data_IF_896708793943
#
_entry.id   IF_896708793943
#
_cell.length_a   1.000
_cell.length_b   1.000
_cell.length_c   1.000
_cell.angle_alpha   90.00
_cell.angle_beta   90.00
_cell.angle_gamma   90.00
#
_symmetry.space_group_name_H-M   'P 1'
#
loop_
_entity.id
_entity.type
_entity.pdbx_description
1 polymer ?
#
# COMPACT_ATOMS: atom_id res chain seq x y z
N UNK A 1 14.39 -23.07 23.14
CA UNK A 1 14.24 -21.68 24.24
C UNK A 1 13.12 -20.90 23.66
N UNK A 2 12.24 -20.14 25.32
CA UNK A 2 11.47 -19.82 24.56
C UNK A 2 11.96 -18.13 24.81
N UNK A 3 12.30 -17.47 23.84
CA UNK A 3 13.01 -16.38 23.19
C UNK A 3 11.92 -14.78 23.81
N UNK A 4 12.80 -13.90 24.04
CA UNK A 4 11.89 -13.01 24.95
C UNK A 4 10.60 -12.01 23.93
N UNK A 5 9.80 -12.17 24.51
CA UNK A 5 8.71 -11.42 23.38
C UNK A 5 8.79 -10.04 22.71
N UNK A 6 8.74 -9.79 21.88
CA UNK A 6 8.36 -8.51 21.05
C UNK A 6 8.19 -7.15 22.26
N UNK A 7 7.03 -7.63 22.99
CA UNK A 7 6.55 -7.32 23.76
C UNK A 7 7.60 -6.74 25.31
N UNK A 8 8.57 -7.96 24.89
CA UNK A 8 9.39 -7.10 26.60
C UNK A 8 10.58 -6.47 25.93
N UNK A 9 11.40 -6.85 24.98
CA UNK A 9 12.33 -6.12 24.05
C UNK A 9 11.73 -4.31 24.05
N UNK A 10 10.74 -4.23 23.45
CA UNK A 10 10.06 -3.14 23.10
C UNK A 10 9.29 -2.11 23.69
N UNK A 11 9.23 -2.48 25.14
CA UNK A 11 8.64 -2.41 26.12
C UNK A 11 8.97 -0.69 26.37
N UNK A 12 10.59 0.14 26.27
CA UNK A 12 10.82 1.20 26.25
C UNK A 12 10.16 1.98 25.18
N UNK A 13 10.30 1.64 24.19
CA UNK A 13 9.65 2.21 22.89
C UNK A 13 8.22 2.93 23.20
N UNK A 14 7.42 1.51 23.39
CA UNK A 14 6.51 1.62 23.73
C UNK A 14 5.85 3.22 24.99
N UNK A 15 6.78 2.93 25.84
CA UNK A 15 6.40 3.46 26.97
C UNK A 15 7.33 4.80 27.03
N UNK A 16 7.67 5.47 26.21
CA UNK A 16 8.39 6.83 25.80
C UNK A 16 7.57 7.32 25.08
N UNK A 17 6.46 7.01 24.39
CA UNK A 17 5.52 7.25 23.30
C UNK A 17 3.96 7.25 24.41
N UNK A 18 3.81 6.61 25.41
CA UNK A 18 2.59 6.43 25.81
C UNK A 18 2.32 5.71 25.79
N UNK A 19 2.33 4.44 24.55
CA UNK A 19 1.51 3.42 23.93
C UNK A 19 1.43 2.04 24.68
N UNK A 20 0.58 1.33 24.26
CA UNK A 20 0.09 -0.16 24.90
C UNK A 20 0.01 -1.01 23.13
N UNK A 21 0.33 -1.66 23.37
CA UNK A 21 0.06 -2.81 22.25
C UNK A 21 -0.55 -3.27 22.19
N UNK A 22 -1.35 -3.36 20.79
CA UNK A 22 -2.80 -3.87 20.67
C UNK A 22 -3.03 -5.55 20.57
N UNK A 23 -4.04 -5.87 20.62
CA UNK A 23 -4.18 -7.80 20.40
C UNK A 23 -3.33 -7.96 19.32
N UNK A 24 -4.13 -7.41 18.16
CA UNK A 24 -3.50 -7.85 16.68
C UNK A 24 -1.80 -8.11 16.43
N UNK A 25 -1.36 -7.20 17.47
CA UNK A 25 -0.32 -7.01 17.57
C UNK A 25 0.70 -8.09 18.18
N UNK A 26 0.50 -8.59 19.28
CA UNK A 26 0.83 -9.58 19.92
C UNK A 26 -0.05 -10.83 18.90
N UNK A 27 -0.95 -10.91 18.69
CA UNK A 27 -0.57 -12.03 17.76
C UNK A 27 -0.22 -12.38 16.51
N UNK A 28 0.12 -11.84 15.89
CA UNK A 28 0.76 -11.25 14.84
C UNK A 28 2.44 -11.92 15.09
N UNK A 29 2.79 -11.21 16.26
CA UNK A 29 4.10 -11.60 17.25
C UNK A 29 4.56 -13.21 17.42
N UNK A 30 3.15 -13.49 17.83
CA UNK A 30 3.19 -14.83 18.21
C UNK A 30 3.09 -15.83 16.77
N UNK A 31 2.42 -15.37 16.02
CA UNK A 31 2.07 -16.22 14.60
C UNK A 31 3.42 -15.82 13.62
N UNK A 32 4.32 -14.87 13.86
CA UNK A 32 5.61 -14.87 12.96
C UNK A 32 6.62 -15.71 14.06
N UNK A 33 6.58 -15.74 15.16
CA UNK A 33 7.82 -16.81 16.14
C UNK A 33 7.16 -18.50 16.02
N UNK A 34 5.77 -18.72 15.71
CA UNK A 34 5.35 -19.84 15.59
C UNK A 34 5.66 -20.41 13.65
N UNK A 35 6.76 -19.55 13.29
CA UNK A 35 6.57 -19.74 11.65
C UNK A 35 5.45 -19.74 10.72
N UNK A 36 4.50 -19.18 11.17
CA UNK A 36 3.57 -18.57 10.13
C UNK A 36 3.60 -17.40 9.25
N UNK A 37 3.52 -17.63 7.90
CA UNK A 37 2.82 -16.44 7.30
C UNK A 37 1.19 -16.07 7.26
N UNK A 38 0.97 -15.21 7.16
CA UNK A 38 -0.30 -15.04 7.05
C UNK A 38 -0.81 -12.99 6.42
N UNK A 39 -1.70 -12.75 6.65
CA UNK A 39 -2.73 -11.40 5.96
C UNK A 39 -2.65 -10.86 7.81
N UNK A 40 -2.53 -9.35 7.55
CA UNK A 40 -2.89 -8.68 8.44
C UNK A 40 -3.82 -7.61 8.08
N UNK A 41 -4.91 -7.36 8.48
CA UNK A 41 -6.22 -6.60 7.89
C UNK A 41 -6.26 -5.67 8.81
N UNK A 42 -6.55 -4.27 8.73
CA UNK A 42 -6.79 -3.41 9.57
C UNK A 42 -7.07 -2.11 8.88
N UNK A 43 -7.89 -1.04 9.66
CA UNK A 43 -8.04 -0.38 9.15
C UNK A 43 -6.24 0.90 9.39
N UNK A 44 -6.04 2.08 8.43
CA UNK A 44 -4.99 2.44 8.59
C UNK A 44 -4.84 3.37 9.91
N UNK A 45 -3.49 3.86 10.22
CA UNK A 45 -3.05 4.57 11.74
C UNK A 45 -3.16 3.49 12.57
N UNK A 46 -3.37 2.35 12.68
CA UNK A 46 -3.53 1.61 13.59
C UNK A 46 -2.28 0.84 14.19
N UNK A 47 -0.89 0.84 13.61
CA UNK A 47 0.39 0.33 14.46
C UNK A 47 0.42 -1.04 13.67
N UNK A 48 -0.35 -1.46 12.05
CA UNK A 48 -0.17 -2.50 11.29
C UNK A 48 1.64 -2.98 11.09
N UNK A 49 1.96 -1.79 10.85
CA UNK A 49 3.72 -1.61 10.23
C UNK A 49 4.74 -2.36 11.69
N UNK A 50 4.61 -1.48 12.82
CA UNK A 50 4.72 -2.18 14.02
C UNK A 50 4.43 -4.01 14.71
N UNK A 51 3.53 -4.12 13.62
CA UNK A 51 3.01 -5.64 13.84
C UNK A 51 3.72 -6.69 13.72
N UNK A 52 4.20 -5.83 11.69
CA UNK A 52 4.60 -7.50 11.03
C UNK A 52 6.06 -7.08 11.26
N UNK A 53 6.92 -5.54 11.75
CA UNK A 53 8.64 -5.45 11.95
C UNK A 53 8.83 -6.10 13.20
N UNK A 54 8.19 -5.91 14.43
CA UNK A 54 9.04 -5.93 15.61
C UNK A 54 8.89 -7.41 15.80
N UNK A 55 8.32 -8.67 15.35
CA UNK A 55 8.63 -9.89 15.19
C UNK A 55 9.95 -10.18 14.56
N UNK A 56 10.09 -10.12 13.26
CA UNK A 56 11.22 -10.26 12.60
C UNK A 56 12.70 -9.36 13.18
N UNK A 57 12.67 -8.49 13.53
CA UNK A 57 13.22 -7.33 14.86
C UNK A 57 13.94 -8.28 15.39
N UNK A 58 12.59 -8.92 16.36
CA UNK A 58 13.01 -9.20 17.68
C UNK A 58 13.67 -10.91 17.36
N UNK A 59 13.17 -11.29 16.43
CA UNK A 59 13.91 -12.81 16.24
C UNK A 59 15.20 -12.63 15.77
N UNK A 60 15.64 -11.92 15.19
CA UNK A 60 17.23 -11.46 14.71
C UNK A 60 18.30 -11.10 15.40
N UNK A 61 17.52 -10.11 16.62
CA UNK A 61 18.36 -9.93 17.79
C UNK A 61 18.84 -11.00 18.71
N UNK A 62 17.58 -11.99 19.07
CA UNK A 62 17.86 -12.92 19.75
C UNK A 62 18.36 -13.69 18.95
N UNK A 63 18.42 -13.92 17.87
CA UNK A 63 19.94 -15.09 17.38
C UNK A 63 20.31 -14.31 17.24
N UNK A 64 21.25 -13.46 17.49
CA UNK A 64 22.45 -12.36 16.62
C UNK A 64 22.58 -12.72 15.65
N UNK A 65 21.75 -12.91 14.90
CA UNK A 65 21.95 -12.60 13.18
C UNK A 65 21.22 -11.06 12.53
N UNK A 66 22.45 -10.36 12.81
CA UNK A 66 21.61 -9.03 12.53
C UNK A 66 22.45 -8.13 11.75
N UNK A 67 23.79 -9.26 11.01
CA UNK A 67 24.06 -8.82 10.00
C UNK A 67 24.15 -9.12 8.59
N UNK A 68 22.86 -9.51 8.39
CA UNK A 68 22.38 -10.24 6.81
C UNK A 68 21.19 -9.46 6.69
N UNK A 69 20.84 -9.16 5.60
CA UNK A 69 19.25 -8.77 4.84
C UNK A 69 18.31 -9.91 5.59
N UNK A 70 17.69 -9.48 6.59
CA UNK A 70 16.61 -10.16 7.04
C UNK A 70 15.16 -9.96 6.67
N UNK A 71 14.98 -8.80 6.22
CA UNK A 71 13.28 -8.67 5.44
C UNK A 71 13.16 -7.50 4.61
N UNK A 72 12.71 -8.07 3.51
CA UNK A 72 12.08 -7.62 2.35
C UNK A 72 10.91 -7.03 2.57
N UNK A 73 10.76 -5.63 2.34
CA UNK A 73 9.57 -4.70 2.50
C UNK A 73 9.15 -4.38 1.09
N UNK A 74 7.86 -4.78 0.28
CA UNK A 74 7.22 -4.32 -1.00
C UNK A 74 5.99 -3.47 -0.68
N UNK A 75 6.56 -2.40 -1.22
CA UNK A 75 5.73 -1.20 -1.33
C UNK A 75 5.22 -0.94 -2.74
N UNK A 76 3.20 -0.89 -2.56
CA UNK A 76 3.41 -0.64 -3.75
C UNK A 76 3.48 1.15 -4.23
N UNK A 77 3.66 1.86 -3.67
CA UNK A 77 4.47 3.61 -3.98
C UNK A 77 5.46 4.10 -3.31
N UNK A 78 6.17 4.39 -4.50
CA UNK A 78 7.34 5.26 -3.91
C UNK A 78 7.09 6.88 -2.84
N UNK A 79 6.16 6.85 -2.46
CA UNK A 79 6.11 8.37 -1.85
C UNK A 79 6.02 8.04 -0.75
N UNK A 80 5.44 6.32 -0.07
CA UNK A 80 5.10 6.06 1.27
C UNK A 80 6.71 5.24 1.59
N UNK A 81 7.45 5.01 0.55
CA UNK A 81 8.49 4.45 1.02
C UNK A 81 9.44 5.25 2.14
N UNK A 82 9.62 6.38 2.03
CA UNK A 82 10.28 7.22 2.71
C UNK A 82 9.44 7.01 4.24
N UNK A 83 8.15 7.18 4.14
CA UNK A 83 7.27 7.23 5.52
C UNK A 83 7.66 6.26 6.73
N UNK A 84 7.54 4.77 5.87
CA UNK A 84 7.63 3.20 6.04
C UNK A 84 8.98 3.24 6.52
N UNK A 85 10.82 3.97 5.88
CA UNK A 85 11.67 3.58 6.65
C UNK A 85 11.61 4.88 7.30
N UNK A 86 11.14 5.40 8.21
CA UNK A 86 11.19 6.10 8.83
C UNK A 86 10.86 5.44 10.35
N UNK A 87 9.43 4.68 10.09
CA UNK A 87 8.55 4.41 10.67
C UNK A 87 9.81 2.64 11.32
N UNK A 88 10.33 2.30 10.36
CA UNK A 88 10.78 1.45 10.68
C UNK A 88 11.92 1.68 11.75
N UNK A 89 12.91 2.78 10.99
CA UNK A 89 14.24 3.06 11.56
C UNK A 89 14.27 3.31 13.24
N UNK A 90 13.11 4.13 13.45
CA UNK A 90 12.70 4.49 14.71
C UNK A 90 13.00 3.49 15.83
N UNK A 91 12.93 2.08 16.52
CA UNK A 91 12.36 1.22 16.89
C UNK A 91 13.82 0.63 16.93
N UNK A 92 14.92 0.81 16.10
CA UNK A 92 15.99 0.46 15.56
C UNK A 92 16.95 1.31 16.28
N UNK A 93 16.88 2.61 16.25
CA UNK A 93 17.10 3.67 16.91
C UNK A 93 17.79 4.05 18.38
N UNK A 94 16.08 3.78 18.66
CA UNK A 94 16.09 3.88 19.75
C UNK A 94 16.35 2.77 20.79
N UNK A 95 16.49 1.22 20.50
CA UNK A 95 17.03 0.62 21.24
C UNK A 95 18.49 0.50 21.22
N UNK A 96 19.35 1.48 20.32
CA UNK A 96 21.15 1.23 20.13
C UNK A 96 21.05 0.11 19.30
N UNK A 97 19.61 -0.32 18.33
CA UNK A 97 20.34 -1.21 17.73
C UNK A 97 21.18 -0.56 16.30
N UNK A 98 22.49 -1.07 15.92
CA UNK A 98 23.25 -1.07 14.61
C UNK A 98 22.82 -1.94 13.41
N UNK A 99 21.58 -1.22 13.20
CA UNK A 99 20.70 -2.35 12.07
C UNK A 99 20.64 -0.95 11.40
N UNK A 100 20.71 -0.88 9.65
CA UNK A 100 20.29 -0.19 8.82
C UNK A 100 19.01 -0.63 8.01
N UNK A 101 18.05 0.52 7.76
CA UNK A 101 17.13 -0.16 6.70
C UNK A 101 17.18 1.06 5.74
N UNK A 102 17.06 0.78 4.63
CA UNK A 102 17.77 0.99 3.45
C UNK A 102 16.61 1.10 2.42
N UNK A 103 16.19 2.28 1.39
CA UNK A 103 15.28 2.68 -0.06
C UNK A 103 15.99 2.26 -1.49
N UNK A 104 15.65 1.01 -2.03
CA UNK A 104 15.35 0.55 -3.28
C UNK A 104 14.63 1.15 -3.98
N UNK A 105 14.55 1.96 -4.54
CA UNK A 105 13.37 2.35 -5.56
C UNK A 105 13.61 2.98 -7.07
N UNK A 106 12.99 2.82 -8.13
CA UNK A 106 13.25 3.46 -8.79
C UNK A 106 13.94 5.14 -8.98
N UNK A 107 13.83 5.76 -8.09
CA UNK A 107 14.31 6.79 -7.83
C UNK A 107 15.48 7.05 -6.73
N UNK A 108 16.22 5.85 -6.17
CA UNK A 108 17.27 5.64 -5.89
C UNK A 108 18.70 6.07 -6.80
N UNK A 109 19.61 6.90 -6.10
CA UNK A 109 20.63 7.50 -7.44
C UNK A 109 21.14 5.89 -7.66
N UNK A 110 22.35 6.12 -8.46
CA UNK A 110 23.34 5.18 -9.08
C UNK A 110 24.02 4.60 -7.92
N UNK A 111 24.71 5.60 -7.29
CA UNK A 111 25.54 5.33 -6.57
C UNK A 111 25.19 4.34 -5.03
N UNK A 112 23.96 5.14 -4.52
CA UNK A 112 23.54 3.81 -3.56
C UNK A 112 23.36 2.76 -4.01
N UNK A 113 22.03 2.98 -5.48
CA UNK A 113 21.97 1.18 -5.94
C UNK A 113 23.73 0.19 -6.14
N UNK A 114 24.12 1.00 -6.60
CA UNK A 114 26.05 0.22 -6.54
C UNK A 114 26.32 -0.45 -5.43
N UNK A 115 26.09 0.38 -4.53
CA UNK A 115 25.95 -0.03 -2.82
C UNK A 115 25.30 -0.95 -2.53
N UNK A 116 23.94 -1.17 -2.68
CA UNK A 116 23.19 -2.27 -2.27
C UNK A 116 23.05 -3.46 -3.03
N UNK A 117 23.72 -3.29 -4.36
CA UNK A 117 24.32 -4.63 -4.91
C UNK A 117 25.19 -5.22 -4.23
N UNK A 118 26.11 -4.41 -4.01
CA UNK A 118 27.04 -5.02 -3.05
C UNK A 118 26.72 -6.11 -1.90
N UNK A 119 26.34 -5.43 -0.72
CA UNK A 119 25.99 -5.61 0.48
C UNK A 119 24.09 -5.03 0.62
N UNK A 120 23.31 -5.60 1.08
CA UNK A 120 21.71 -5.39 1.77
C UNK A 120 22.20 -5.28 2.74
N UNK A 121 21.12 -4.06 3.45
CA UNK A 121 20.72 -3.78 4.62
C UNK A 121 20.20 -4.61 5.56
N UNK A 122 19.79 -4.56 6.64
CA UNK A 122 19.16 -5.65 7.54
C UNK A 122 17.71 -5.60 6.90
N UNK A 123 17.32 -4.21 6.67
CA UNK A 123 15.93 -4.19 5.87
C UNK A 123 15.96 -3.68 5.06
N UNK A 124 15.56 -3.86 3.79
CA UNK A 124 15.06 -3.36 2.75
C UNK A 124 13.75 -3.25 1.87
N UNK A 125 13.66 -1.44 1.52
CA UNK A 125 11.93 -1.58 0.99
C UNK A 125 12.28 -0.96 -0.22
N UNK A 126 11.59 -1.63 -0.84
CA UNK A 126 11.64 -1.98 -2.36
C UNK A 126 10.22 -1.83 -3.26
N UNK A 127 9.87 -1.80 -3.88
CA UNK A 127 8.93 -1.69 -4.86
C UNK A 127 8.66 -3.06 -5.91
N UNK A 128 7.36 -3.68 -6.45
CA UNK A 128 7.53 -4.98 -7.42
C UNK A 128 8.99 -4.49 -8.38
N UNK A 129 8.58 -3.92 -9.61
CA UNK A 129 8.90 -3.19 -10.19
C UNK A 129 10.44 -3.13 -9.64
N UNK A 130 11.12 -2.58 -8.83
CA UNK A 130 12.60 -2.40 -8.69
C UNK A 130 13.09 -4.09 -7.56
N UNK A 131 12.25 -4.82 -7.40
CA UNK A 131 12.16 -6.48 -6.72
C UNK A 131 12.59 -7.39 -8.21
N UNK A 132 11.83 -7.40 -9.40
CA UNK A 132 11.88 -7.79 -10.47
C UNK A 132 13.70 -7.36 -11.05
N UNK A 133 13.87 -6.20 -10.82
CA UNK A 133 14.91 -5.52 -11.50
C UNK A 133 15.76 -6.73 -10.89
N UNK A 134 16.01 -6.79 -9.17
CA UNK A 134 16.97 -6.99 -8.65
C UNK A 134 17.22 -9.03 -8.68
N UNK A 135 16.17 -9.79 -9.54
CA UNK A 135 16.10 -10.53 -9.91
C UNK A 135 17.19 -11.12 -11.23
N UNK A 136 17.48 -9.97 -11.61
CA UNK A 136 18.25 -9.69 -13.09
C UNK A 136 19.73 -10.07 -12.47
N UNK A 137 20.15 -9.59 -11.37
CA UNK A 137 21.74 -9.96 -10.79
C UNK A 137 21.62 -11.21 -9.81
N UNK A 138 22.91 -11.99 -10.59
CA UNK A 138 23.77 -13.18 -10.37
C UNK A 138 23.60 -13.32 -9.19
N UNK A 139 24.27 -12.43 -8.32
CA UNK A 139 24.18 -12.67 -6.86
C UNK A 139 23.15 -12.35 -6.21
N UNK A 140 21.99 -11.92 -6.33
CA UNK A 140 20.99 -11.38 -5.46
C UNK A 140 20.48 -12.63 -4.69
N UNK A 141 20.17 -13.90 -4.89
CA UNK A 141 20.23 -14.73 -4.04
C UNK A 141 20.87 -14.91 -2.92
N UNK A 142 22.10 -15.03 -3.49
CA UNK A 142 23.24 -14.89 -2.36
C UNK A 142 23.18 -14.34 -1.15
N UNK A 143 23.17 -12.67 -1.82
CA UNK A 143 22.66 -11.58 -1.24
C UNK A 143 21.59 -11.62 0.25
N UNK A 144 20.91 -12.15 -0.32
CA UNK A 144 19.53 -12.93 0.35
C UNK A 144 19.67 -13.94 1.20
N UNK A 145 20.66 -14.77 1.48
CA UNK A 145 21.16 -16.13 2.07
C UNK A 145 20.59 -15.61 3.21
N UNK A 146 20.23 -14.62 3.92
CA UNK A 146 19.69 -14.53 5.65
C UNK A 146 18.18 -13.95 5.94
N UNK A 147 17.57 -14.17 4.49
CA UNK A 147 16.36 -13.53 4.36
C UNK A 147 14.98 -14.67 4.97
N UNK A 148 14.57 -13.88 6.32
CA UNK A 148 13.44 -14.23 7.40
C UNK A 148 12.06 -13.89 6.78
N UNK A 149 11.71 -13.13 6.15
CA UNK A 149 10.40 -12.35 6.00
C UNK A 149 10.15 -11.61 4.71
N UNK A 150 8.94 -11.63 4.28
CA UNK A 150 8.86 -10.82 3.10
C UNK A 150 7.52 -10.12 3.54
N UNK A 151 7.34 -8.57 3.34
CA UNK A 151 6.22 -7.96 4.12
C UNK A 151 5.89 -7.67 3.07
N UNK A 152 4.85 -7.74 2.25
CA UNK A 152 3.75 -7.04 1.12
C UNK A 152 2.93 -5.69 1.76
N UNK A 153 3.13 -4.40 1.87
CA UNK A 153 2.51 -3.33 2.33
C UNK A 153 1.08 -2.74 1.21
N UNK A 154 0.45 -2.50 1.33
CA UNK A 154 -0.72 -2.19 0.97
C UNK A 154 -1.23 -3.48 -0.01
N UNK A 155 -1.44 -4.23 0.10
CA UNK A 155 -1.54 -5.12 -0.48
C UNK A 155 -3.35 -5.59 -1.05
N UNK A 156 -4.09 -4.84 -0.53
CA UNK A 156 -5.19 -4.65 -1.62
C UNK A 156 -5.25 -3.73 -2.84
N UNK A 157 -3.82 -2.64 -2.81
CA UNK A 157 -3.80 -1.87 -4.01
C UNK A 157 -3.11 -2.70 -4.79
N UNK A 158 -2.42 -3.75 -5.01
CA UNK A 158 -1.51 -4.58 -5.76
C UNK A 158 -2.40 -5.56 -5.83
N UNK A 159 -3.17 -6.14 -5.62
CA UNK A 159 -4.74 -7.31 -5.94
C UNK A 159 -5.16 -6.99 -6.98
N UNK A 160 -5.38 -7.97 -7.48
CA UNK A 160 -5.78 -7.85 -8.82
C UNK A 160 -5.35 -6.43 -10.18
N UNK A 161 -4.23 -6.41 -10.13
CA UNK A 161 -3.70 -5.81 -10.78
C UNK A 161 -2.21 -6.05 -11.20
N UNK A 162 -1.91 -6.39 -12.55
CA UNK A 162 0.02 -6.91 -12.79
C UNK A 162 0.57 -6.59 -12.04
N UNK A 163 0.97 -5.66 -11.34
CA UNK A 163 1.85 -5.18 -10.55
C UNK A 163 2.03 -6.27 -9.26
N UNK A 164 0.29 -6.42 -8.63
CA UNK A 164 -0.04 -7.51 -7.66
C UNK A 164 0.54 -9.09 -8.48
N UNK A 165 0.45 -9.37 -9.81
CA UNK A 165 0.89 -10.61 -10.05
C UNK A 165 2.35 -10.88 -10.48
N UNK A 166 2.95 -9.53 -11.00
CA UNK A 166 4.32 -9.40 -10.82
C UNK A 166 5.14 -9.52 -9.45
N UNK A 167 4.30 -9.26 -8.26
CA UNK A 167 4.11 -9.28 -6.67
C UNK A 167 4.27 -11.21 -6.76
N UNK A 168 3.38 -11.66 -6.79
CA UNK A 168 3.26 -13.05 -6.96
C UNK A 168 4.29 -13.91 -7.10
N UNK A 169 4.96 -13.71 -8.46
CA UNK A 169 5.71 -14.18 -9.18
C UNK A 169 6.88 -14.04 -7.99
N UNK A 170 7.47 -12.93 -7.98
CA UNK A 170 8.61 -12.26 -7.05
C UNK A 170 8.55 -13.41 -5.77
N UNK A 171 7.14 -13.24 -5.21
CA UNK A 171 7.15 -14.28 -4.11
C UNK A 171 7.44 -16.12 -4.44
N UNK A 172 7.06 -16.09 -5.77
CA UNK A 172 6.53 -17.78 -5.43
C UNK A 172 8.73 -18.16 -5.71
N UNK A 173 9.32 -17.21 -6.70
CA UNK A 173 10.66 -17.06 -6.81
C UNK A 173 11.49 -16.88 -5.84
N UNK A 174 11.23 -16.12 -4.28
CA UNK A 174 11.90 -16.25 -3.10
C UNK A 174 11.89 -17.29 -2.05
N UNK A 175 10.48 -18.22 -2.23
CA UNK A 175 10.02 -19.29 -1.52
C UNK A 175 10.54 -20.63 -1.95
N UNK A 176 10.69 -20.64 -3.46
CA UNK A 176 11.31 -21.51 -4.18
C UNK A 176 12.99 -21.25 -3.61
N UNK A 177 13.87 -20.38 -3.43
CA UNK A 177 15.03 -20.46 -2.87
C UNK A 177 14.93 -20.29 -0.88
N UNK A 178 14.15 -19.88 -0.87
CA UNK A 178 14.00 -19.95 0.67
C UNK A 178 12.90 -21.03 1.44
N UNK A 179 12.63 -21.91 1.39
CA UNK A 179 11.62 -22.52 1.87
C UNK A 179 10.68 -22.36 3.29
N UNK A 180 11.89 -21.69 3.94
CA UNK A 180 11.25 -21.05 5.33
C UNK A 180 10.90 -20.08 5.66
N UNK A 181 10.93 -19.10 4.38
CA UNK A 181 10.62 -17.52 4.08
C UNK A 181 9.12 -17.68 4.51
N UNK A 182 8.88 -17.02 5.74
CA UNK A 182 7.59 -16.07 5.84
C UNK A 182 7.56 -14.62 5.20
N UNK A 183 5.60 -14.60 4.52
CA UNK A 183 5.54 -13.76 3.99
C UNK A 183 3.94 -13.41 4.88
N UNK A 184 4.15 -12.05 4.68
CA UNK A 184 3.13 -11.21 5.29
C UNK A 184 2.31 -9.95 4.57
N UNK A 185 1.10 -10.12 4.40
CA UNK A 185 0.68 -8.88 3.85
C UNK A 185 -0.12 -7.94 4.68
N UNK A 186 0.26 -6.66 4.80
CA UNK A 186 -0.50 -5.37 4.87
C UNK A 186 -1.46 -5.17 4.32
N UNK A 187 -3.12 -5.10 4.98
CA UNK A 187 -4.24 -4.84 3.88
C UNK A 187 -5.59 -3.76 4.27
N UNK A 188 -5.79 -2.75 3.85
CA UNK A 188 -6.95 -1.85 4.43
C UNK A 188 -7.85 -3.28 4.57
N UNK A 189 -9.47 -2.49 4.59
CA UNK A 189 -10.68 -2.98 4.40
C UNK A 189 -10.74 -4.14 3.04
N UNK A 190 -10.98 -5.46 3.05
CA UNK A 190 -11.23 -6.26 1.62
C UNK A 190 -12.91 -6.66 1.62
N UNK A 191 -13.32 -7.00 0.83
CA UNK A 191 -14.72 -7.78 0.81
C UNK A 191 -14.08 -9.53 0.52
N UNK A 192 -12.97 -9.54 0.15
CA UNK A 192 -12.41 -11.29 -0.19
C UNK A 192 -11.50 -11.64 0.77
N UNK A 193 -11.41 -11.29 1.97
CA UNK A 193 -9.75 -11.20 2.60
C UNK A 193 -9.55 -12.51 2.76
N UNK A 194 -10.03 -13.76 2.56
CA UNK A 194 -9.72 -15.21 2.92
C UNK A 194 -8.96 -15.46 0.74
N UNK A 195 -9.48 -15.03 0.20
CA UNK A 195 -8.84 -15.28 -1.18
C UNK A 195 -7.77 -14.40 -1.11
N UNK A 196 -7.63 -13.11 -1.30
CA UNK A 196 -6.73 -11.85 -0.76
C UNK A 196 -5.48 -12.32 -0.15
N UNK A 197 -5.19 -13.19 0.76
CA UNK A 197 -4.83 -14.49 1.52
C UNK A 197 -3.81 -15.41 0.68
N UNK A 198 -5.05 -15.97 0.09
CA UNK A 198 -4.49 -17.50 -0.67
C UNK A 198 -3.88 -16.83 -1.84
N UNK A 199 -4.37 -15.35 -2.38
CA UNK A 199 -3.38 -15.14 -3.62
C UNK A 199 -1.73 -14.35 -3.20
N UNK A 200 -1.84 -13.94 -2.30
CA UNK A 200 -0.71 -13.44 -1.60
C UNK A 200 0.66 -14.87 -1.24
N UNK A 201 -0.18 -15.69 -0.94
CA UNK A 201 0.71 -16.74 -0.32
C UNK A 201 0.66 -17.99 -1.22
N UNK A 202 -0.17 -17.62 -2.50
CA UNK A 202 -0.34 -19.25 -3.44
C UNK A 202 -0.59 -19.96 -3.01
N UNK A 203 -1.73 -19.72 -2.57
CA UNK A 203 -2.44 -20.94 -2.00
C UNK A 203 -1.77 -21.77 -0.75
N UNK A 204 -0.72 -21.03 -0.19
CA UNK A 204 -0.44 -22.12 1.27
C UNK A 204 -1.21 -21.61 2.55
N UNK A 205 -0.96 -22.63 3.41
CA UNK A 205 -1.34 -22.53 4.72
C UNK A 205 -1.32 -20.95 5.47
N UNK A 206 -1.81 -20.34 5.80
CA UNK A 206 -1.72 -18.66 6.77
C UNK A 206 -2.69 -18.35 7.03
N UNK A 207 -2.55 -17.45 8.55
CA UNK A 207 -3.24 -17.01 9.31
C UNK A 207 -3.72 -15.29 8.87
N UNK A 208 -5.00 -14.93 8.88
CA UNK A 208 -5.76 -14.03 8.84
C UNK A 208 -5.95 -13.88 10.25
N UNK A 209 -5.22 -12.02 10.59
CA UNK A 209 -5.25 -11.31 11.82
C UNK A 209 -6.09 -9.72 11.44
N UNK A 210 -6.86 -9.35 11.72
CA UNK A 210 -7.74 -8.30 11.81
C UNK A 210 -7.37 -7.40 13.14
N UNK A 211 -7.16 -6.33 13.24
CA UNK A 211 -7.05 -5.54 13.87
C UNK A 211 -8.27 -5.14 14.17
N UNK A 212 -8.99 -5.57 15.24
CA UNK A 212 -10.41 -4.75 15.78
C UNK A 212 -10.17 -3.44 16.35
N UNK A 213 -10.31 -2.73 15.66
CA UNK A 213 -10.52 -1.30 15.98
C UNK A 213 -11.63 -0.48 14.82
N UNK A 214 -13.00 -0.63 14.97
CA UNK A 214 -13.85 -0.10 14.59
C UNK A 214 -14.26 1.16 15.24
N UNK A 215 -13.38 2.19 14.43
CA UNK A 215 -13.24 3.73 14.07
C UNK A 215 -14.85 3.81 13.99
N UNK A 216 -15.56 4.48 14.61
CA UNK A 216 -17.04 4.55 13.83
C UNK A 216 -16.68 5.94 12.99
N UNK A 217 -17.58 5.73 12.02
CA UNK A 217 -17.15 6.84 11.03
C UNK A 217 -18.75 7.26 10.49
N UNK A 218 -18.68 8.68 11.40
CA UNK A 218 -20.05 9.79 11.33
C UNK A 218 -20.22 10.62 9.94
N UNK A 219 -21.08 9.57 9.04
CA UNK A 219 -21.29 9.62 7.32
C UNK A 219 -21.87 11.21 7.09
N UNK A 220 -21.94 12.66 6.78
CA UNK A 220 -22.98 13.22 6.49
C UNK A 220 -23.00 13.73 4.99
N UNK A 221 -23.86 13.60 4.22
CA UNK A 221 -24.26 13.99 2.87
C UNK A 221 -24.92 15.71 2.84
N UNK A 222 -23.87 16.38 2.01
CA UNK A 222 -24.49 17.92 1.65
C UNK A 222 -26.15 17.52 0.87
N UNK A 223 -26.62 18.38 1.12
CA UNK A 223 -28.01 18.45 0.37
C UNK A 223 -28.14 19.82 -0.11
N UNK A 224 -28.56 20.15 -1.38
CA UNK A 224 -28.93 21.23 -1.99
C UNK A 224 -29.99 21.27 -1.32
N UNK A 225 -30.09 23.19 -1.22
CA UNK A 225 -31.56 23.80 -0.70
C UNK A 225 -32.74 23.94 -1.31
N UNK A 226 -32.27 23.31 -2.66
CA UNK A 226 -33.73 22.87 -3.60
C UNK A 226 -33.16 21.86 -4.42
N UNK A 227 -33.84 20.73 -4.13
CA UNK A 227 -34.11 19.67 -4.31
C UNK A 227 -34.02 19.01 -5.71
N UNK A 228 -35.28 20.17 -6.06
CA UNK A 228 -36.07 19.97 -7.81
C UNK A 228 -34.96 20.70 -8.64
N UNK A 229 -34.53 21.77 -7.83
CA UNK A 229 -33.15 22.29 -9.21
C UNK A 229 -32.12 21.67 -9.04
N UNK A 230 -31.61 20.78 -7.99
CA UNK A 230 -30.52 20.02 -8.65
C UNK A 230 -30.25 19.06 -9.95
N UNK A 231 -28.95 19.24 -10.90
CA UNK A 231 -29.30 18.96 -11.98
C UNK A 231 -28.91 16.98 -11.68
N UNK A 232 -29.39 16.29 -12.66
CA UNK A 232 -29.68 15.23 -12.56
C UNK A 232 -28.36 14.24 -12.86
N UNK A 233 -27.32 14.86 -13.74
CA UNK A 233 -26.48 14.39 -13.78
C UNK A 233 -25.21 15.41 -14.76
N UNK A 234 -24.23 15.17 -14.80
CA UNK A 234 -22.57 16.23 -15.72
C UNK A 234 -22.75 17.91 -14.80
N UNK A 235 -22.53 17.61 -13.49
CA UNK A 235 -22.57 19.12 -13.12
C UNK A 235 -21.29 18.74 -12.24
N UNK A 236 -20.13 20.04 -12.15
CA UNK A 236 -18.91 19.92 -11.08
C UNK A 236 -19.19 20.15 -9.65
N UNK A 237 -20.75 20.37 -8.94
CA UNK A 237 -20.66 20.39 -8.18
C UNK A 237 -20.77 21.39 -7.46
N UNK A 238 -19.58 22.56 -7.55
CA UNK A 238 -19.80 23.92 -7.31
C UNK A 238 -21.32 24.16 -6.38
N UNK A 239 -22.24 23.82 -6.74
CA UNK A 239 -23.48 24.22 -5.96
C UNK A 239 -23.06 24.61 -4.49
N UNK A 240 -22.92 23.55 -3.92
CA UNK A 240 -22.38 23.09 -2.31
C UNK A 240 -21.33 24.04 -1.98
N UNK A 241 -20.49 24.61 -2.08
CA UNK A 241 -19.79 25.29 -2.20
C UNK A 241 -19.39 26.24 -1.14
N UNK A 242 -20.53 26.99 -0.79
CA UNK A 242 -21.04 27.58 0.52
C UNK A 242 -20.98 26.79 1.51
N UNK A 243 -21.60 25.59 1.67
CA UNK A 243 -21.78 24.61 2.78
C UNK A 243 -20.61 24.42 3.00
N UNK A 244 -19.55 23.47 1.76
CA UNK A 244 -17.98 23.42 2.13
C UNK A 244 -16.61 24.56 2.70
N UNK A 245 -17.12 25.60 2.35
CA UNK A 245 -16.65 26.87 2.78
C UNK A 245 -17.08 26.81 4.63
N UNK A 246 -17.99 26.54 5.39
CA UNK A 246 -18.44 26.58 6.12
C UNK A 246 -18.05 24.95 7.11
N UNK A 247 -17.60 24.14 6.15
CA UNK A 247 -16.75 23.19 7.52
C UNK A 247 -15.43 24.10 7.29
N UNK A 248 -14.56 24.50 6.44
CA UNK A 248 -13.26 24.64 6.31
C UNK A 248 -13.00 25.53 7.70
N UNK A 249 -14.25 26.40 7.21
CA UNK A 249 -14.12 27.61 8.24
C UNK A 249 -13.61 27.33 10.02
N UNK A 250 -14.02 26.31 10.32
CA UNK A 250 -13.99 25.14 11.72
C UNK A 250 -12.60 24.69 11.96
N UNK A 251 -12.13 25.36 13.03
CA UNK A 251 -11.12 24.70 13.50
C UNK A 251 -10.15 23.26 13.40
N UNK A 252 -9.26 23.08 12.66
CA UNK A 252 -8.79 21.68 11.93
C UNK A 252 -8.60 21.99 10.88
N UNK A 253 -7.87 20.44 10.01
CA UNK A 253 -7.09 20.70 8.49
C UNK A 253 -8.29 19.60 7.91
N UNK A 254 -8.43 20.04 6.49
CA UNK A 254 -9.68 19.36 6.03
C UNK A 254 -9.10 18.96 4.68
N UNK A 255 -9.46 17.95 4.45
CA UNK A 255 -8.79 17.21 2.98
C UNK A 255 -9.93 17.23 2.42
N UNK A 256 -10.13 18.07 1.08
CA UNK A 256 -11.18 17.97 0.12
C UNK A 256 -10.80 16.84 -1.46
N UNK A 257 -11.07 15.63 -1.04
CA UNK A 257 -10.94 14.58 -2.21
C UNK A 257 -12.14 15.07 -3.51
N UNK A 258 -11.23 14.75 -4.81
CA UNK A 258 -12.09 15.19 -5.84
C UNK A 258 -11.18 13.93 -6.65
N UNK A 259 -12.23 13.70 -7.70
CA UNK A 259 -11.99 12.45 -8.76
C UNK A 259 -11.05 12.85 -9.71
N UNK A 260 -10.58 13.90 -10.19
CA UNK A 260 -9.95 14.89 -11.21
C UNK A 260 -9.47 15.21 -10.97
N UNK A 261 -7.49 15.80 -11.95
CA UNK A 261 -7.07 16.75 -11.27
C UNK A 261 -8.19 18.61 -11.80
N UNK A 262 -9.17 18.24 -13.02
CA UNK A 262 -9.54 19.33 -13.18
C UNK A 262 -10.63 19.92 -12.19
N UNK A 263 -10.71 18.68 -11.69
CA UNK A 263 -12.09 18.90 -10.79
C UNK A 263 -11.02 19.62 -9.20
N UNK A 264 -9.93 19.32 -8.93
CA UNK A 264 -8.81 20.07 -8.12
C UNK A 264 -9.07 21.11 -8.29
N UNK A 265 -8.56 21.75 -9.42
CA UNK A 265 -8.24 23.51 -9.52
C UNK A 265 -9.65 23.88 -9.67
N UNK A 266 -10.54 23.37 -10.11
CA UNK A 266 -11.57 23.77 -10.44
C UNK A 266 -12.16 24.75 -8.74
N UNK A 267 -12.12 23.49 -7.70
CA UNK A 267 -12.69 23.68 -6.47
C UNK A 267 -11.46 24.54 -5.64
N UNK A 268 -10.61 24.23 -5.85
CA UNK A 268 -9.39 25.18 -5.44
C UNK A 268 -9.85 26.83 -5.85
N UNK A 269 -10.35 27.12 -7.05
CA UNK A 269 -10.52 28.34 -7.69
C UNK A 269 -11.52 28.79 -6.95
N UNK A 270 -12.96 27.81 -6.91
CA UNK A 270 -13.86 28.00 -6.31
C UNK A 270 -13.97 28.66 -4.83
N UNK A 271 -13.14 28.00 -3.75
CA UNK A 271 -12.76 28.17 -2.59
C UNK A 271 -12.15 29.63 -2.34
N UNK A 272 -11.21 30.17 -3.39
CA UNK A 272 -10.55 30.94 -3.36
C UNK A 272 -11.45 32.20 -3.59
N UNK A 273 -12.35 32.31 -4.50
CA UNK A 273 -13.12 33.17 -4.81
C UNK A 273 -13.97 33.81 -4.24
N UNK A 274 -14.48 32.61 -2.81
CA UNK A 274 -15.32 32.69 -1.53
C UNK A 274 -14.82 33.42 -0.81
N UNK A 275 -13.21 32.85 -0.67
CA UNK A 275 -12.51 33.28 0.64
C UNK A 275 -10.91 33.60 -0.19
N UNK A 276 -10.90 34.67 -0.38
CA UNK A 276 -9.86 34.87 -1.02
C UNK A 276 -8.48 35.19 0.18
N UNK A 277 -8.95 35.56 1.17
CA UNK A 277 -7.74 35.65 2.48
C UNK A 277 -7.21 34.10 2.78
N UNK A 278 -7.96 33.25 2.25
CA UNK A 278 -7.39 31.83 2.41
C UNK A 278 -6.21 30.98 1.25
N UNK A 279 -5.38 32.60 0.42
CA UNK A 279 -4.57 32.30 -0.49
C UNK A 279 -3.43 31.65 0.48
N UNK A 280 -2.94 31.71 1.43
CA UNK A 280 -1.67 30.98 1.93
C UNK A 280 -2.43 30.04 2.77
N UNK A 281 -4.05 29.73 3.60
CA UNK A 281 -4.38 28.61 4.07
C UNK A 281 -4.65 27.41 3.32
N UNK A 282 -5.03 27.40 2.06
CA UNK A 282 -5.24 26.32 1.98
C UNK A 282 -4.56 25.75 0.27
N UNK A 283 -4.49 24.70 0.39
CA UNK A 283 -3.67 24.39 -0.83
C UNK A 283 -4.28 23.18 -1.93
N UNK A 284 -3.49 23.03 -3.14
CA UNK A 284 -3.46 21.68 -3.91
C UNK A 284 -2.61 20.49 -3.61
N UNK A 285 -2.94 19.89 -4.00
CA UNK A 285 -2.11 18.27 -4.17
C UNK A 285 -2.83 16.82 -5.05
N UNK A 286 -1.84 17.02 -6.13
CA UNK A 286 -2.37 15.93 -7.32
C UNK A 286 -0.73 15.43 -8.11
N UNK A 287 -1.16 14.17 -8.85
CA UNK A 287 -0.04 14.01 -9.23
C UNK A 287 0.73 14.58 -10.22
N UNK A 288 0.46 15.75 -11.17
CA UNK A 288 0.66 16.23 -12.06
C UNK A 288 1.96 17.59 -10.99
N UNK A 289 1.77 17.48 -9.55
CA UNK A 289 2.23 18.77 -8.94
C UNK A 289 3.88 17.67 -9.22
N UNK A 290 4.76 18.77 -9.20
CA UNK A 290 6.20 18.65 -8.76
C UNK A 290 6.34 17.69 -7.28
N UNK A 291 7.66 17.03 -7.03
CA UNK A 291 7.74 16.50 -5.99
C UNK A 291 8.37 17.47 -4.63
N UNK A 292 8.70 18.52 -5.19
CA UNK A 292 8.79 19.85 -4.21
C UNK A 292 7.64 19.89 -3.94
N UNK A 293 6.78 20.71 -4.38
CA UNK A 293 5.56 20.81 -4.19
C UNK A 293 4.37 20.24 -3.30
N UNK A 294 4.81 18.72 -4.11
CA UNK A 294 3.77 17.95 -3.09
C UNK A 294 4.56 17.80 -1.58
N UNK A 295 5.25 17.34 -1.72
CA UNK A 295 6.60 17.67 -0.49
C UNK A 295 5.79 18.82 0.81
N UNK A 296 6.30 19.69 -0.13
CA UNK A 296 5.77 21.19 1.02
C UNK A 296 4.51 20.99 1.60
N UNK A 297 3.27 20.49 0.66
CA UNK A 297 2.17 20.95 0.86
C UNK A 297 1.70 19.40 2.12
N UNK A 298 2.71 18.32 1.94
CA UNK A 298 2.35 16.84 2.90
C UNK A 298 3.15 17.58 4.62
N UNK A 299 3.85 18.73 4.39
CA UNK A 299 4.44 19.16 5.92
C UNK A 299 3.94 19.86 5.82
N UNK A 300 3.11 20.83 5.28
CA UNK A 300 2.06 21.86 5.92
C UNK A 300 1.00 21.50 6.55
N UNK A 301 0.51 20.00 6.43
CA UNK A 301 -0.32 19.42 6.68
C UNK A 301 -0.01 18.79 7.90
N UNK A 302 1.45 17.99 8.26
CA UNK A 302 1.75 17.29 8.99
C UNK A 302 1.80 18.86 10.27
N UNK A 303 2.25 19.89 10.27
CA UNK A 303 2.33 21.31 11.22
C UNK A 303 1.30 21.35 11.25
N UNK A 304 0.33 21.47 10.74
CA UNK A 304 -1.54 22.02 10.85
C UNK A 304 -1.77 22.86 10.56
N UNK A 305 -0.48 23.75 9.74
CA UNK A 305 -0.44 24.89 8.75
C UNK A 305 -1.12 25.53 7.87
N UNK A 306 -2.22 24.56 7.38
CA UNK A 306 -2.92 24.46 6.27
C UNK A 306 -3.90 24.30 6.87
N UNK A 307 -5.46 25.14 6.80
CA UNK A 307 -6.87 24.96 6.57
C UNK A 307 -7.20 24.10 6.25
N UNK A 308 -7.07 24.16 4.86
CA UNK A 308 -7.29 22.53 3.77
C UNK A 308 -6.76 22.41 2.71
N UNK A 309 -6.49 20.88 1.83
CA UNK A 309 -5.79 20.54 0.88
C UNK A 309 -7.27 20.17 0.32
N UNK A 310 -7.30 20.59 -1.23
CA UNK A 310 -7.88 20.01 -2.25
C UNK A 310 -7.15 18.98 -3.17
N UNK A 311 -7.36 18.02 -2.95
CA UNK A 311 -6.51 16.71 -3.51
C UNK A 311 -7.39 15.46 -4.34
N UNK A 312 -6.59 15.09 -5.21
CA UNK A 312 -7.13 13.49 -6.20
C UNK A 312 -6.83 12.84 -4.86
N UNK A 313 -6.61 11.00 -5.42
CA UNK A 313 -6.30 10.15 -4.95
C UNK A 313 -5.13 10.19 -4.59
N UNK A 314 -4.14 10.88 -5.01
CA UNK A 314 -2.42 11.55 -4.37
C UNK A 314 -2.58 11.24 -2.77
N UNK A 315 -3.35 11.53 -1.78
CA UNK A 315 -3.20 11.47 -0.79
C UNK A 315 -4.23 10.05 -0.08
N UNK A 316 -5.30 9.71 -0.70
CA UNK A 316 -5.46 8.26 -0.51
C UNK A 316 -4.80 7.33 0.22
N UNK A 317 -2.96 7.56 0.48
CA UNK A 317 -2.49 6.36 1.10
C UNK A 317 -1.16 7.70 1.14
N UNK A 318 -0.94 6.81 2.62
CA UNK A 318 0.55 6.70 2.80
C UNK A 318 1.05 7.88 3.99
N UNK A 319 0.56 9.08 3.85
CA UNK A 319 1.20 9.86 4.87
C UNK A 319 0.45 9.71 6.14
N UNK A 320 1.14 10.06 7.17
CA UNK A 320 0.89 10.26 8.73
C UNK A 320 0.19 11.66 8.41
N UNK A 321 -0.77 11.98 8.17
CA UNK A 321 -1.48 13.17 7.85
C UNK A 321 -1.78 13.85 9.69
N UNK A 322 -1.30 13.76 10.40
CA UNK A 322 -2.01 14.40 11.50
C UNK A 322 -1.58 15.33 11.65
N UNK A 323 -2.51 16.26 12.06
CA UNK A 323 -4.28 16.49 12.29
C UNK A 323 -5.46 16.76 11.13
N UNK A 324 -5.73 16.11 10.36
CA UNK A 324 -6.60 15.76 9.77
C UNK A 324 -7.99 15.93 10.75
N UNK A 325 -8.83 17.05 10.88
CA UNK A 325 -10.23 17.04 11.22
C UNK A 325 -11.36 16.71 10.87
N UNK A 326 -11.40 16.47 9.55
CA UNK A 326 -12.62 15.99 8.32
C UNK A 326 -11.93 15.96 7.08
N UNK A 327 -12.92 15.10 6.34
CA UNK A 327 -12.53 14.49 5.07
C UNK A 327 -13.70 15.41 4.24
N UNK A 328 -13.52 15.39 3.02
CA UNK A 328 -14.71 15.66 2.53
C UNK A 328 -15.09 15.08 0.73
N UNK A 329 -15.55 14.60 0.50
CA UNK A 329 -15.88 13.95 -1.03
C UNK A 329 -16.43 14.25 -1.71
N UNK A 330 -15.91 15.27 -2.65
CA UNK A 330 -16.62 15.42 -3.94
C UNK A 330 -16.80 14.33 -4.77
N UNK A 331 -18.10 14.35 -5.36
CA UNK A 331 -18.70 13.48 -6.22
C UNK A 331 -18.33 12.05 -5.87
N UNK A 332 -18.64 11.40 -6.86
CA UNK A 332 -18.95 10.11 -6.97
C UNK A 332 -17.50 9.29 -6.03
N UNK A 333 -17.93 8.31 -5.15
CA UNK A 333 -16.48 7.89 -3.81
C UNK A 333 -15.80 6.94 -5.08
N UNK A 334 -16.24 6.34 -6.26
CA UNK A 334 -15.75 5.24 -7.10
C UNK A 334 -15.33 4.25 -6.40
N UNK A 335 -16.27 3.76 -5.01
CA UNK A 335 -16.30 2.59 -4.54
C UNK A 335 -15.84 2.47 -2.68
N UNK A 336 -16.28 2.05 -2.42
CA UNK A 336 -16.21 2.10 -0.62
C UNK A 336 -15.32 1.83 -0.05
N UNK A 337 -15.06 0.98 -0.32
CA UNK A 337 -13.20 1.17 -0.06
C UNK A 337 -12.06 1.80 -0.07
N UNK A 338 -12.59 2.44 -0.90
CA UNK A 338 -11.84 4.53 -0.52
C UNK A 338 -12.50 5.10 -0.01
N UNK A 339 -14.02 5.20 -0.28
CA UNK A 339 -14.32 5.97 1.15
C UNK A 339 -13.64 6.21 2.09
N UNK A 340 -13.83 4.32 2.73
CA UNK A 340 -13.80 4.29 4.25
C UNK A 340 -12.03 4.68 4.19
N UNK A 341 -11.56 4.43 3.27
CA UNK A 341 -9.78 4.75 2.98
C UNK A 341 -9.76 5.93 3.45
N UNK A 342 -10.42 6.84 2.62
CA UNK A 342 -10.30 8.53 2.55
C UNK A 342 -10.80 9.14 3.96
N UNK A 343 -12.33 8.38 4.68
CA UNK A 343 -12.90 8.49 6.13
C UNK A 343 -11.75 8.62 6.62
N UNK A 344 -10.61 7.57 6.54
CA UNK A 344 -9.90 7.32 8.23
C UNK A 344 -8.70 8.05 7.82
N UNK A 345 -8.50 9.09 7.06
CA UNK A 345 -7.64 10.11 7.21
C UNK A 345 -8.11 10.94 8.21
N UNK A 346 -9.12 11.17 8.61
CA UNK A 346 -9.83 12.28 9.51
C UNK A 346 -9.38 11.36 11.35
N UNK A 347 -9.44 11.77 11.93
CA UNK A 347 -9.68 11.08 13.74
C UNK A 347 -8.70 10.56 14.47
N UNK A 348 -7.54 10.54 13.94
CA UNK A 348 -6.46 10.29 14.60
C UNK A 348 -6.14 9.92 15.94
N UNK A 349 -6.89 10.65 16.60
CA UNK A 349 -6.83 10.19 17.93
C UNK A 349 -7.69 9.33 18.94
N UNK A 350 -7.34 8.06 19.58
CA UNK A 350 -8.29 7.48 20.10
C UNK A 350 -8.95 7.91 20.79
N UNK A 351 -10.36 7.27 20.38
CA UNK A 351 -11.84 7.40 20.85
C UNK A 351 -12.57 8.64 19.63
N UNK A 352 -12.15 9.43 18.86
CA UNK A 352 -12.72 10.23 18.15
C UNK A 352 -13.18 9.36 16.78
N UNK A 353 -14.42 10.11 16.51
CA UNK A 353 -15.19 9.42 15.19
C UNK A 353 -14.59 9.81 14.20
N UNK A 354 -14.19 9.13 13.23
CA UNK A 354 -13.97 9.83 11.54
C UNK A 354 -14.84 10.68 10.61
N UNK A 355 -14.82 11.82 10.59
CA UNK A 355 -15.89 12.76 10.03
C UNK A 355 -15.54 12.82 8.27
N UNK A 356 -16.67 12.14 8.10
CA UNK A 356 -17.14 12.23 6.10
C UNK A 356 -17.87 13.24 6.02
N UNK A 357 -17.49 14.09 4.88
CA UNK A 357 -18.78 14.55 4.45
C UNK A 357 -18.91 14.36 2.83
N UNK A 358 -20.45 14.26 2.50
CA UNK A 358 -20.42 13.73 0.67
C UNK A 358 -20.69 15.27 0.09
N UNK A 359 -20.22 15.44 -0.24
CA UNK A 359 -20.74 16.36 -1.75
C UNK A 359 -21.02 15.88 -3.24
N UNK A 360 -22.45 15.72 -3.25
CA UNK A 360 -22.96 15.45 -4.75
C UNK A 360 -22.89 16.67 -5.60
N UNK A 361 -22.24 16.07 -6.73
CA UNK A 361 -22.47 17.10 -7.86
C UNK A 361 -23.84 17.14 -8.47
N UNK A 362 -24.14 16.14 -8.49
CA UNK A 362 -25.93 15.54 -8.91
C UNK A 362 -26.78 14.92 -8.53
N UNK A 363 -27.91 14.68 -8.60
CA UNK A 363 -28.61 13.61 -8.43
C UNK A 363 -28.57 11.89 -8.05
N UNK A 364 -27.90 11.80 -9.32
CA UNK A 364 -27.49 10.56 -8.90
C UNK A 364 -26.20 9.93 -8.31
N UNK A 365 -25.46 11.02 -7.71
CA UNK A 365 -24.43 11.19 -6.72
C UNK A 365 -25.12 10.84 -5.31
N UNK A 366 -26.59 11.54 -5.04
CA UNK A 366 -27.25 11.55 -4.08
C UNK A 366 -27.50 10.14 -3.56
N UNK A 367 -27.87 9.45 -4.67
CA UNK A 367 -28.07 8.21 -4.53
C UNK A 367 -27.10 6.82 -4.19
N UNK A 368 -25.94 7.55 -4.93
CA UNK A 368 -24.69 6.43 -4.34
C UNK A 368 -24.61 6.78 -3.38
N UNK A 369 -23.98 7.92 -2.61
CA UNK A 369 -23.77 8.29 -1.56
C UNK A 369 -24.66 7.10 -0.40
N UNK A 370 -26.15 7.18 -0.15
CA UNK A 370 -26.74 7.08 0.22
C UNK A 370 -26.68 5.20 0.36
N UNK A 371 -26.38 4.87 -1.05
CA UNK A 371 -26.10 3.21 -1.29
C UNK A 371 -24.40 3.06 -0.44
N UNK A 372 -23.85 4.13 -0.66
CA UNK A 372 -22.84 4.00 0.05
C UNK A 372 -22.63 3.62 1.37
N UNK A 373 -23.82 4.67 1.93
CA UNK A 373 -23.38 4.81 3.35
C UNK A 373 -24.09 3.21 4.31
N UNK A 374 -24.83 2.51 3.43
CA UNK A 374 -25.92 1.55 3.46
C UNK A 374 -25.20 0.52 3.58
N UNK A 375 -24.00 0.55 2.44
CA UNK A 375 -23.29 -0.54 2.65
C UNK A 375 -22.39 -1.04 3.53
N UNK A 376 -21.77 0.60 3.76
CA UNK A 376 -20.61 0.42 5.38
C UNK A 376 -21.38 0.28 6.33
N UNK A 377 -22.89 0.74 6.76
CA UNK A 377 -23.61 0.33 7.70
C UNK A 377 -23.54 -1.47 7.89
N UNK A 378 -23.63 -1.83 6.83
CA UNK A 378 -23.75 -3.39 6.45
C UNK A 378 -22.58 -4.50 6.50
N UNK A 379 -21.23 -3.23 6.69
CA UNK A 379 -20.41 -3.74 5.76
C UNK A 379 -19.83 -4.53 4.97
N UNK A 380 -20.85 -4.27 3.96
CA UNK A 380 -20.64 -4.92 2.57
C UNK A 380 -19.61 -4.04 1.62
N UNK A 381 -18.47 -4.28 1.74
CA UNK A 381 -17.13 -4.10 1.00
C UNK A 381 -16.94 -4.66 -0.12
N UNK A 382 -16.51 -4.19 -1.24
CA UNK A 382 -16.21 -4.72 -2.23
C UNK A 382 -15.01 -5.86 -2.27
N UNK A 383 -15.06 -6.52 -3.22
CA UNK A 383 -14.10 -7.68 -3.31
C UNK A 383 -13.11 -7.02 -4.31
N UNK A 384 -11.86 -7.57 -4.21
CA UNK A 384 -10.54 -7.49 -5.34
C UNK A 384 -10.48 -8.31 -5.99
N UNK A 385 -10.80 -8.48 -7.25
CA UNK A 385 -10.93 -9.90 -8.19
C UNK A 385 -9.62 -9.96 -8.41
N UNK A 386 -8.82 -11.55 -8.26
CA UNK A 386 -7.54 -11.66 -8.77
C UNK A 386 -6.97 -11.35 -10.27
N UNK A 387 -6.14 -11.03 -10.72
CA UNK A 387 -5.75 -11.83 -12.26
C UNK A 387 -5.98 -12.92 -12.20
N UNK A 388 -5.69 -13.21 -13.47
CA UNK A 388 -5.76 -15.18 -14.08
C UNK A 388 -4.58 -15.30 -14.93
N UNK A 389 -3.92 -15.44 -15.41
CA UNK A 389 -2.68 -15.74 -16.12
C UNK A 389 -2.94 -14.87 -17.41
N UNK A 390 -2.06 -13.72 -16.88
CA UNK A 390 -1.76 -12.39 -17.70
C UNK A 390 -0.19 -12.77 -18.48
N UNK A 391 -0.64 -13.68 -19.18
CA UNK A 391 0.65 -13.62 -20.35
C UNK A 391 2.09 -12.93 -20.61
N UNK A 392 1.46 -11.89 -20.87
CA UNK A 392 2.47 -10.09 -20.26
C UNK A 392 3.29 -10.74 -19.62
N UNK A 393 2.64 -10.39 -18.69
CA UNK A 393 3.44 -10.58 -17.09
C UNK A 393 4.31 -11.87 -16.90
N UNK A 394 3.97 -13.00 -17.05
CA UNK A 394 4.83 -13.92 -17.26
C UNK A 394 6.01 -14.18 -18.52
N UNK A 395 5.71 -13.52 -19.52
CA UNK A 395 7.13 -13.85 -20.26
C UNK A 395 7.99 -12.68 -19.97
N UNK A 396 7.79 -11.36 -19.31
CA UNK A 396 8.56 -10.34 -18.50
C UNK A 396 9.24 -11.20 -17.77
N UNK A 397 8.46 -12.06 -16.55
CA UNK A 397 8.91 -12.45 -15.52
C UNK A 397 10.16 -13.49 -15.87
N UNK A 398 10.00 -14.21 -16.80
CA UNK A 398 10.59 -15.82 -17.34
C UNK A 398 12.12 -14.89 -17.66
N UNK A 399 12.23 -13.49 -18.62
CA UNK A 399 13.10 -13.20 -19.51
C UNK A 399 13.63 -12.51 -18.05
N UNK A 400 13.00 -11.84 -16.58
CA UNK A 400 14.02 -11.40 -15.96
C UNK A 400 14.62 -12.47 -15.12
N UNK A 401 14.01 -13.49 -14.63
CA UNK A 401 14.95 -14.61 -13.51
C UNK A 401 16.21 -14.96 -14.89
N UNK A 402 15.72 -15.49 -16.20
CA UNK A 402 17.01 -16.22 -16.92
C UNK A 402 18.05 -15.28 -17.38
N UNK A 403 17.93 -13.96 -16.99
CA UNK A 403 19.18 -13.10 -16.59
C UNK A 403 20.20 -13.27 -15.26
N UNK A 404 19.05 -13.62 -14.40
CA UNK A 404 19.81 -13.62 -13.34
C UNK A 404 20.38 -15.03 -12.76
N UNK A 405 19.57 -15.67 -12.69
CA UNK A 405 19.80 -17.54 -12.40
C UNK A 405 18.86 -18.05 -13.49
N UNK A 406 19.56 -18.62 -14.45
CA UNK A 406 18.57 -19.28 -15.47
C UNK A 406 18.17 -20.52 -14.88
N UNK A 407 17.39 -21.41 -14.74
CA UNK A 407 16.78 -22.57 -14.47
C UNK A 407 16.36 -23.32 -15.73
N UNK A 408 16.22 -24.63 -15.33
CA UNK A 408 15.40 -25.93 -16.46
C UNK A 408 13.83 -25.48 -16.36
N UNK A 409 13.36 -25.37 -17.53
CA UNK A 409 12.21 -25.02 -18.13
C UNK A 409 10.92 -25.79 -17.21
N UNK A 410 11.11 -26.96 -16.63
CA UNK A 410 9.95 -27.61 -15.81
C UNK A 410 10.14 -27.46 -13.77
N UNK A 411 11.37 -26.82 -14.21
CA UNK A 411 11.68 -25.87 -11.96
C UNK A 411 11.05 -24.74 -12.42
N UNK A 412 10.93 -23.76 -13.21
CA UNK A 412 10.50 -23.00 -13.28
C UNK A 412 8.96 -22.95 -13.53
N UNK A 413 8.36 -23.83 -14.70
CA UNK A 413 6.84 -24.15 -14.34
C UNK A 413 6.45 -24.57 -13.03
N UNK A 414 7.10 -25.22 -12.32
CA UNK A 414 6.88 -25.73 -11.32
C UNK A 414 6.79 -24.16 -10.16
N UNK A 415 8.05 -23.54 -10.53
CA UNK A 415 8.05 -22.08 -9.31
C UNK A 415 6.42 -21.16 -9.61
N UNK A 416 6.33 -21.12 -11.31
CA UNK A 416 5.32 -20.02 -12.01
C UNK A 416 4.03 -20.64 -11.44
N UNK A 417 3.52 -22.30 -11.42
CA UNK A 417 2.86 -22.88 -11.04
C UNK A 417 2.08 -22.85 -9.74
N UNK A 418 3.47 -22.60 -8.55
CA UNK A 418 3.22 -22.50 -6.89
C UNK A 418 2.72 -20.41 -7.07
N UNK A 419 2.74 -19.83 -7.75
CA UNK A 419 1.43 -19.16 -7.59
C UNK A 419 -0.05 -18.96 -7.73
N UNK A 420 -0.64 -18.39 -7.33
CA UNK A 420 -2.65 -18.38 -7.60
C UNK A 420 -2.54 -17.78 -8.89
N UNK A 421 -1.63 -16.69 -9.22
CA UNK A 421 -2.18 -16.13 -10.99
C UNK A 421 -2.05 -17.28 -11.87
N UNK A 422 -0.93 -18.03 -11.64
CA UNK A 422 -0.90 -19.26 -12.72
C UNK A 422 -0.72 -20.63 -12.43
N UNK A 423 -1.47 -21.14 -11.26
CA UNK A 423 -1.96 -22.44 -10.82
C UNK A 423 -2.69 -23.16 -11.76
N UNK A 424 -3.34 -22.40 -12.63
CA UNK A 424 -4.32 -23.18 -14.06
C UNK A 424 -3.42 -22.93 -15.18
N UNK A 425 -2.09 -22.63 -15.20
CA UNK A 425 -1.40 -22.68 -16.26
C UNK A 425 -1.39 -23.78 -17.42
N UNK A 426 -1.84 -23.78 -18.47
CA UNK A 426 -1.71 -25.34 -19.01
C UNK A 426 -0.32 -25.00 -19.72
N UNK A 427 0.14 -26.53 -20.20
CA UNK A 427 1.14 -26.46 -20.88
C UNK A 427 1.84 -26.14 -22.26
N UNK A 428 0.40 -25.77 -23.00
CA UNK A 428 0.44 -25.06 -24.32
C UNK A 428 0.67 -23.90 -24.03
N UNK A 429 0.28 -23.36 -23.42
CA UNK A 429 0.40 -21.89 -22.50
C UNK A 429 1.85 -21.73 -22.20
N UNK A 430 2.50 -22.79 -21.67
CA UNK A 430 3.96 -22.61 -21.06
C UNK A 430 4.36 -22.52 -22.36
N UNK A 431 4.60 -24.08 -22.79
CA UNK A 431 5.21 -24.05 -24.51
C UNK A 431 5.12 -22.61 -24.96
N UNK A 432 3.87 -22.22 -25.08
CA UNK A 432 3.78 -20.87 -26.15
C UNK A 432 4.86 -19.71 -25.20
N UNK A 433 4.95 -19.46 -23.98
CA UNK A 433 5.70 -18.39 -22.93
C UNK A 433 7.00 -19.03 -23.55
N UNK A 434 8.03 -20.26 -23.63
CA UNK A 434 8.99 -20.38 -24.00
C UNK A 434 9.13 -20.01 -24.96
N UNK A 435 8.53 -20.78 -26.57
CA UNK A 435 8.60 -19.95 -27.69
C UNK A 435 8.88 -18.71 -27.95
N UNK A 436 8.01 -17.56 -27.19
CA UNK A 436 7.77 -16.30 -27.30
C UNK A 436 9.18 -15.84 -26.76
N UNK A 437 9.86 -15.98 -25.42
CA UNK A 437 11.44 -15.39 -25.05
C UNK A 437 13.04 -15.95 -26.01
N UNK A 438 12.56 -17.39 -26.25
CA UNK A 438 13.50 -17.75 -26.82
C UNK A 438 13.64 -17.07 -28.54
N UNK A 439 12.62 -17.25 -28.68
CA UNK A 439 12.16 -17.47 -30.56
C UNK A 439 11.77 -15.68 -31.19
N UNK A 440 11.07 -14.87 -30.05
CA UNK A 440 10.39 -14.04 -30.48
C UNK A 440 8.98 -14.71 -31.05
N UNK A 441 8.59 -13.23 -31.18
CA UNK A 441 6.87 -13.36 -31.29
C UNK A 441 7.03 -13.83 -32.87
N UNK A 442 6.25 -14.12 -33.64
CA UNK A 442 6.10 -14.52 -35.54
C UNK A 442 6.45 -13.20 -35.98
N UNK A 443 6.75 -11.61 -35.50
CA UNK A 443 7.58 -10.68 -36.48
C UNK A 443 9.13 -10.55 -36.36
N UNK A 444 9.48 -11.35 -35.05
CA UNK A 444 10.97 -12.03 -35.48
C UNK A 444 10.92 -12.99 -35.55
N UNK A 445 10.43 -14.06 -36.44
CA UNK A 445 10.70 -15.01 -36.86
C UNK A 445 11.38 -14.83 -38.48
N UNK A 446 11.28 -13.57 -38.73
CA UNK A 446 12.28 -13.21 -39.79
C UNK A 446 13.86 -12.62 -39.43
N UNK A 447 14.10 -12.55 -38.45
CA UNK A 447 15.11 -12.14 -38.04
C UNK A 447 15.61 -13.13 -37.50
N UNK A 448 16.38 -14.33 -37.58
CA UNK A 448 17.34 -14.76 -37.05
C UNK A 448 18.19 -14.75 -35.58
N UNK A 449 18.66 -13.16 -36.00
CA UNK A 449 19.60 -12.30 -35.31
C UNK A 449 19.24 -11.75 -33.62
N UNK A 450 17.93 -11.84 -34.23
CA UNK A 450 17.36 -11.74 -32.75
C UNK A 450 16.32 -12.73 -31.92
N UNK A 451 16.87 -14.14 -32.22
CA UNK A 451 16.19 -15.38 -31.83
C UNK A 451 17.14 -15.43 -30.69
N UNK A 452 17.25 -15.61 -29.21
CA UNK A 452 17.69 -16.48 -28.16
C UNK A 452 17.49 -18.09 -27.95
#
# INVERSE_FOLDING_TARGET
GYGVPPTTLFRPFFQSRGWTTFAFQRETWKAYRDGRSGLLHAPTGLGKTLAVWLGPLAAAVEAGDTRRCKVLWITPLRALAQDTKKSLQEPVDELGLKLEVALRTGDTSAYRKAKLNKKLPFGLITTPESLSLFLTHANFRENLAGLDAVIVDEWHELLGTKRGVQTELCLARLRAWFPKLRVWGLSATLGNTVEARDVLLGGGEGVIICGDRRKKIAIKTLLPKDIDRFPWSGHIGTALSAQVVQLLEKDGATLLFTNTRSQTEIWFQELLEKKPEWKDEIAMHHGSLDREQRAEVEERLRDGTVRGVVCTSSLDLGVDLSPVSRVIQVGSPKGIARLMQRAGRSGHSPGRASRLYCVPSNALELAEFAAARDAMEAKKIEARLPLRKPLDVLVQHLVTVCIGEPGRAEDLLREVRSSFAYRGLTDEEWEWALQFITQGGRALAAYPKFQK
#
